data_IF_418176985127
#
_entry.id   IF_418176985127
#
_cell.length_a   1.000
_cell.length_b   1.000
_cell.length_c   1.000
_cell.angle_alpha   90.00
_cell.angle_beta   90.00
_cell.angle_gamma   90.00
#
_symmetry.space_group_name_H-M   'P 1'
#
loop_
_entity.id
_entity.type
_entity.pdbx_description
1 polymer ?
#
# COMPACT_ATOMS: atom_id res chain seq x y z
N UNK A 1 -8.53 8.58 -12.32
CA UNK A 1 -9.72 8.89 -11.40
C UNK A 1 -10.45 8.05 -12.25
N UNK A 2 -11.23 7.12 -11.17
CA UNK A 2 -11.93 5.96 -11.19
C UNK A 2 -13.40 6.43 -12.08
N UNK A 3 -13.41 5.53 -13.23
CA UNK A 3 -14.77 5.77 -14.01
C UNK A 3 -16.24 5.87 -13.30
N UNK A 4 -17.11 6.77 -13.46
CA UNK A 4 -18.13 6.68 -12.55
C UNK A 4 -19.07 5.41 -12.16
N UNK A 5 -18.76 4.59 -13.38
CA UNK A 5 -19.82 3.36 -13.23
C UNK A 5 -19.10 2.73 -12.51
N UNK A 6 -17.80 2.78 -12.23
CA UNK A 6 -16.60 1.62 -11.34
C UNK A 6 -16.93 2.40 -9.72
N UNK A 7 -17.79 3.68 -9.61
CA UNK A 7 -17.56 4.38 -8.27
C UNK A 7 -18.85 3.76 -8.05
N UNK A 8 -19.88 3.99 -8.66
CA UNK A 8 -21.93 3.73 -8.30
C UNK A 8 -21.18 2.17 -7.98
N UNK A 9 -20.88 1.24 -8.92
CA UNK A 9 -21.08 -0.46 -8.23
C UNK A 9 -19.84 -0.47 -6.95
N UNK A 10 -19.17 0.37 -6.63
CA UNK A 10 -18.33 0.26 -5.27
C UNK A 10 -19.28 1.17 -3.95
N UNK A 11 -19.90 2.07 -4.47
CA UNK A 11 -20.89 2.41 -3.22
C UNK A 11 -22.23 1.73 -3.33
N UNK A 12 -22.57 1.04 -3.97
CA UNK A 12 -23.71 -0.16 -4.20
C UNK A 12 -23.40 -1.38 -2.90
N UNK A 13 -21.93 -1.82 -3.83
CA UNK A 13 -21.41 -2.51 -2.73
C UNK A 13 -21.38 -2.46 -1.29
N UNK A 14 -20.77 -1.55 -0.97
CA UNK A 14 -20.67 -0.93 0.80
C UNK A 14 -21.34 0.49 0.84
N UNK A 15 -23.06 -0.05 1.50
CA UNK A 15 -23.45 1.06 1.97
C UNK A 15 -23.01 1.23 3.18
N UNK A 16 -23.50 2.92 3.32
CA UNK A 16 -23.18 3.95 4.57
C UNK A 16 -21.29 4.34 4.47
N UNK A 17 -20.75 4.07 3.02
CA UNK A 17 -19.56 4.51 2.52
C UNK A 17 -19.15 5.27 2.00
N UNK A 18 -20.19 6.35 0.95
CA UNK A 18 -20.52 6.62 -0.39
C UNK A 18 -19.53 7.66 0.03
N UNK A 19 -19.18 8.61 0.86
CA UNK A 19 -18.75 9.80 1.22
C UNK A 19 -17.13 9.01 1.41
N UNK A 20 -16.41 8.29 1.98
CA UNK A 20 -15.50 8.06 2.15
C UNK A 20 -14.98 7.02 0.93
N UNK A 21 -15.40 6.77 -0.05
CA UNK A 21 -15.04 5.82 -1.26
C UNK A 21 -15.12 6.85 -2.38
N UNK A 22 -15.69 7.81 -2.44
CA UNK A 22 -15.80 9.35 -2.99
C UNK A 22 -14.04 9.82 -2.84
N UNK A 23 -13.81 10.36 -1.54
CA UNK A 23 -13.18 10.87 -0.85
C UNK A 23 -11.51 10.27 -1.40
N UNK A 24 -11.97 9.03 -1.14
CA UNK A 24 -10.17 8.17 -1.29
C UNK A 24 -9.82 7.92 -2.60
N UNK A 25 -11.35 7.49 -3.90
CA UNK A 25 -11.16 7.79 -5.42
C UNK A 25 -10.56 8.75 -5.44
N UNK A 26 -10.81 10.03 -5.00
CA UNK A 26 -10.28 11.23 -5.18
C UNK A 26 -8.90 11.74 -5.03
N UNK A 27 -8.49 10.93 -3.94
CA UNK A 27 -6.97 11.14 -3.45
C UNK A 27 -5.78 9.93 -4.11
N UNK A 28 -6.99 8.61 -4.57
CA UNK A 28 -6.32 8.25 -5.60
C UNK A 28 -6.04 8.79 -7.28
N UNK A 29 -6.34 9.39 -7.20
CA UNK A 29 -6.45 10.46 -8.43
C UNK A 29 -5.15 10.91 -8.60
N UNK A 30 -4.68 11.71 -9.92
CA UNK A 30 -3.89 12.66 -10.16
C UNK A 30 -4.25 14.14 -9.29
N UNK A 31 -3.20 15.11 -8.95
CA UNK A 31 -2.04 14.37 -8.69
C UNK A 31 -2.24 13.52 -7.19
N UNK A 32 -1.35 12.25 -7.08
CA UNK A 32 -1.53 11.10 -5.74
C UNK A 32 -0.90 12.20 -4.73
N UNK A 33 -1.23 11.60 -3.87
CA UNK A 33 -0.72 12.06 -2.51
C UNK A 33 1.14 11.02 -2.19
N UNK A 34 1.64 11.25 -1.75
CA UNK A 34 3.26 10.37 -1.43
C UNK A 34 2.91 9.46 -0.50
N UNK A 35 2.13 9.76 0.87
CA UNK A 35 1.61 8.66 1.63
C UNK A 35 0.16 8.93 1.87
N UNK A 36 -0.85 8.28 2.30
CA UNK A 36 -2.14 8.30 2.61
C UNK A 36 -2.49 7.51 3.86
N UNK A 37 -2.45 8.18 5.20
CA UNK A 37 -2.93 7.35 6.41
C UNK A 37 -4.65 7.22 6.23
N UNK A 38 -5.72 6.56 6.44
CA UNK A 38 -6.21 5.71 6.72
C UNK A 38 -6.75 5.12 8.30
N UNK A 39 -7.33 5.99 8.93
CA UNK A 39 -7.49 5.64 10.37
C UNK A 39 -8.95 5.81 10.94
N UNK A 40 -9.48 4.79 12.14
CA UNK A 40 -10.70 5.39 12.70
C UNK A 40 -10.99 3.78 13.25
N UNK A 41 -11.82 3.82 13.95
CA UNK A 41 -12.23 2.72 14.78
C UNK A 41 -12.48 1.17 14.27
N UNK A 42 -11.82 -0.07 14.99
CA UNK A 42 -12.17 -1.47 15.10
C UNK A 42 -13.32 -1.29 13.98
N UNK A 43 -13.55 -2.28 13.07
CA UNK A 43 -14.59 -3.17 12.12
C UNK A 43 -15.68 -2.08 11.63
N UNK A 44 -14.96 -1.08 11.51
CA UNK A 44 -15.95 -0.09 10.42
C UNK A 44 -15.93 0.00 8.95
N UNK A 45 -15.05 -1.28 8.56
CA UNK A 45 -15.16 -1.82 7.33
C UNK A 45 -14.07 -1.02 6.43
N UNK A 46 -13.15 -0.34 7.35
CA UNK A 46 -11.93 0.50 6.78
C UNK A 46 -11.09 -0.21 5.32
N UNK A 47 -10.67 -2.26 5.45
CA UNK A 47 -10.01 -2.77 5.23
C UNK A 47 -10.65 -3.32 3.28
N UNK A 48 -12.41 -3.71 3.86
CA UNK A 48 -12.68 -3.95 2.67
C UNK A 48 -13.25 -2.80 2.11
N UNK A 49 -13.28 -1.44 2.22
CA UNK A 49 -14.00 -0.46 1.18
C UNK A 49 -12.17 -0.09 0.34
N UNK A 50 -10.90 0.36 1.35
CA UNK A 50 -9.35 -0.08 0.83
C UNK A 50 -9.16 -1.13 -0.19
N UNK A 51 -9.64 -2.71 -0.23
CA UNK A 51 -9.26 -3.42 -1.22
C UNK A 51 -10.28 -3.54 -2.59
N UNK A 52 -11.71 -3.13 -1.75
CA UNK A 52 -12.61 -3.05 -3.20
C UNK A 52 -12.28 -1.60 -3.80
N UNK A 53 -12.06 -1.10 -3.45
CA UNK A 53 -11.16 -0.08 -3.88
C UNK A 53 -9.96 -0.06 -4.88
N UNK A 54 -8.73 -0.75 -4.47
CA UNK A 54 -8.09 -1.27 -4.99
C UNK A 54 -8.28 -2.00 -6.55
N UNK A 55 -9.23 -2.89 -5.98
CA UNK A 55 -9.77 -3.61 -7.18
C UNK A 55 -10.24 -3.08 -8.37
N UNK A 56 -11.01 -2.01 -8.16
CA UNK A 56 -11.60 -1.10 -9.19
C UNK A 56 -10.40 0.00 -9.79
N UNK A 57 -9.30 0.12 -9.03
CA UNK A 57 -8.26 1.07 -9.99
C UNK A 57 -7.07 0.16 -10.37
N UNK A 58 -7.00 0.40 -11.95
CA UNK A 58 -6.07 0.01 -12.62
C UNK A 58 -4.88 0.51 -12.63
N UNK A 59 -4.60 -0.15 -11.21
CA UNK A 59 -3.02 0.23 -11.10
C UNK A 59 -2.47 -1.21 -9.72
N UNK A 60 -1.21 -1.37 -10.60
CA UNK A 60 -0.77 -2.77 -9.77
C UNK A 60 -0.86 -2.30 -8.39
N UNK A 61 -1.27 -3.37 -7.46
CA UNK A 61 -1.19 -2.66 -6.29
C UNK A 61 -0.46 -4.05 -5.08
N UNK A 62 -0.37 -3.80 -3.69
CA UNK A 62 -0.52 -4.75 -3.00
C UNK A 62 -1.00 -4.60 -1.41
N UNK A 63 -1.20 -5.48 -0.44
CA UNK A 63 -1.46 -4.93 0.85
C UNK A 63 -0.78 -6.18 1.46
N UNK A 64 -0.12 -5.56 2.45
CA UNK A 64 0.39 -6.08 3.36
C UNK A 64 -0.28 -6.06 4.83
N UNK A 65 -0.25 -7.04 5.55
CA UNK A 65 -1.17 -7.36 6.61
C UNK A 65 0.36 -7.67 7.99
N UNK A 66 0.18 -6.41 8.77
CA UNK A 66 1.01 -6.31 9.29
C UNK A 66 0.95 -6.48 10.97
N UNK A 67 -0.53 -7.65 10.80
CA UNK A 67 -0.30 -8.76 12.01
C UNK A 67 -0.14 -10.30 12.08
N UNK A 68 0.55 -10.35 10.54
CA UNK A 68 1.27 -11.68 10.19
C UNK A 68 2.33 -11.49 9.93
N UNK A 69 2.88 -9.96 10.48
CA UNK A 69 4.54 -9.93 10.88
C UNK A 69 4.69 -9.58 12.42
N UNK A 70 5.48 -10.54 13.08
CA UNK A 70 5.95 -10.21 14.16
C UNK A 70 6.96 -9.08 14.59
N UNK A 71 8.04 -9.06 13.61
CA UNK A 71 9.22 -8.34 13.53
C UNK A 71 8.57 -7.23 12.31
N UNK A 72 9.54 -5.96 12.82
CA UNK A 72 9.08 -5.03 11.70
C UNK A 72 10.17 -5.52 10.14
N UNK A 73 11.19 -5.86 10.68
CA UNK A 73 11.98 -6.69 9.27
C UNK A 73 11.47 -7.62 8.79
N UNK A 74 10.38 -8.91 9.09
CA UNK A 74 9.56 -9.25 8.60
C UNK A 74 8.24 -8.84 7.93
N UNK A 75 8.32 -7.06 8.30
CA UNK A 75 7.24 -6.90 7.87
C UNK A 75 7.45 -6.31 6.46
N UNK A 76 8.55 -5.50 6.39
CA UNK A 76 10.03 -4.63 5.45
C UNK A 76 9.80 -5.89 3.81
N UNK A 77 10.81 -7.54 4.58
CA UNK A 77 11.00 -8.61 3.77
C UNK A 77 9.79 -9.00 3.19
N UNK A 78 8.40 -9.45 3.49
CA UNK A 78 7.47 -9.20 3.32
C UNK A 78 6.69 -8.45 2.17
N UNK A 79 6.72 -7.19 2.42
CA UNK A 79 6.08 -6.13 1.72
C UNK A 79 6.84 -6.22 0.25
N UNK A 80 8.30 -6.16 0.55
CA UNK A 80 9.29 -6.38 -0.77
C UNK A 80 8.72 -7.70 -1.67
N UNK A 81 8.38 -9.05 -0.79
CA UNK A 81 8.22 -10.72 -1.47
C UNK A 81 6.80 -10.44 -2.25
N UNK A 82 5.69 -9.45 -1.83
CA UNK A 82 4.05 -9.10 -2.22
C UNK A 82 4.73 -8.26 -3.30
N UNK A 83 5.53 -7.49 -3.40
CA UNK A 83 5.49 -6.52 -4.36
C UNK A 83 6.02 -7.14 -5.70
N UNK A 84 7.47 -7.64 -5.79
CA UNK A 84 7.78 -9.06 -6.33
C UNK A 84 6.87 -9.54 -7.20
N UNK A 85 5.71 -10.33 -6.48
CA UNK A 85 4.99 -11.48 -6.87
C UNK A 85 3.78 -10.42 -7.96
N UNK A 86 3.30 -9.69 -7.25
CA UNK A 86 2.26 -8.37 -8.01
C UNK A 86 3.10 -8.28 -9.13
N UNK A 87 4.36 -7.91 -10.06
CA UNK A 87 5.29 -7.38 -10.88
C UNK A 87 5.73 -8.46 -11.82
N UNK A 88 5.34 -9.71 -11.01
CA UNK A 88 6.03 -10.69 -11.84
C UNK A 88 4.29 -11.78 -12.32
N UNK A 89 3.39 -11.44 -11.55
CA UNK A 89 2.16 -11.65 -12.06
C UNK A 89 1.82 -10.65 -13.24
N UNK A 90 1.98 -9.46 -13.01
CA UNK A 90 1.22 -8.37 -14.44
C UNK A 90 2.69 -8.25 -15.24
N UNK A 91 3.15 -9.50 -15.59
CA UNK A 91 4.77 -9.59 -16.46
C UNK A 91 5.57 -8.57 -16.63
N UNK A 92 5.57 -7.83 -15.58
CA UNK A 92 6.75 -6.73 -15.93
C UNK A 92 7.98 -6.88 -15.34
N UNK A 93 8.10 -8.16 -14.52
CA UNK A 93 9.52 -9.02 -13.80
C UNK A 93 10.59 -9.44 -15.13
N UNK A 94 11.07 -8.80 -15.93
CA UNK A 94 12.30 -9.11 -16.78
C UNK A 94 13.59 -9.20 -15.65
N UNK A 95 14.03 -9.85 -15.34
CA UNK A 95 15.00 -10.12 -14.29
C UNK A 95 15.10 -10.99 -12.97
N UNK A 96 16.24 -12.49 -12.75
CA UNK A 96 16.50 -12.12 -11.82
C UNK A 96 15.76 -12.54 -10.61
N UNK A 97 15.23 -13.24 -10.20
CA UNK A 97 14.57 -13.41 -8.71
C UNK A 97 15.70 -12.80 -8.09
N UNK A 98 15.60 -11.38 -7.62
CA UNK A 98 16.60 -11.07 -6.66
C UNK A 98 16.41 -11.89 -5.11
N UNK A 99 17.73 -12.20 -4.85
CA UNK A 99 17.46 -13.03 -4.25
C UNK A 99 16.76 -12.51 -2.78
N UNK A 100 16.41 -13.58 -1.87
CA UNK A 100 15.93 -12.54 -0.66
C UNK A 100 17.18 -12.08 0.20
N UNK A 101 17.03 -10.50 0.06
CA UNK A 101 18.20 -9.57 0.45
C UNK A 101 17.35 -9.60 2.09
N UNK A 102 18.30 -9.65 3.39
CA UNK A 102 17.44 -9.37 4.16
C UNK A 102 17.57 -7.79 4.85
N UNK A 103 16.26 -7.27 4.36
CA UNK A 103 15.73 -5.99 4.95
C UNK A 103 15.73 -5.79 6.36
N UNK A 104 16.63 -5.73 7.12
CA UNK A 104 17.34 -5.13 8.16
C UNK A 104 16.58 -3.73 9.04
N UNK A 105 16.59 -3.37 8.16
CA UNK A 105 16.14 -2.49 8.42
C UNK A 105 15.40 -0.61 7.35
N UNK A 106 14.93 0.14 7.37
CA UNK A 106 14.33 1.07 6.34
C UNK A 106 15.03 1.20 4.77
N UNK A 107 16.25 1.60 5.96
CA UNK A 107 17.15 1.84 4.04
C UNK A 107 17.84 1.05 3.49
N UNK A 108 17.90 -0.26 3.29
CA UNK A 108 17.97 -1.64 2.56
C UNK A 108 16.75 -1.64 1.71
N UNK A 109 15.65 -1.89 2.62
CA UNK A 109 14.47 -1.48 2.11
C UNK A 109 14.10 -0.45 0.90
N UNK A 110 14.44 0.96 1.52
CA UNK A 110 14.22 1.75 0.38
C UNK A 110 14.97 1.66 -1.04
N UNK A 111 16.07 1.13 -0.79
CA UNK A 111 16.95 0.87 -1.93
C UNK A 111 16.24 -0.36 -2.38
N UNK A 112 16.01 -1.57 -2.44
CA UNK A 112 15.40 -2.42 -3.08
C UNK A 112 14.27 -2.25 -3.47
N UNK A 113 13.05 -1.24 -3.07
CA UNK A 113 12.12 -0.60 -3.89
C UNK A 113 12.19 0.26 -4.85
N UNK A 114 13.16 0.97 -4.88
CA UNK A 114 14.17 2.00 -5.90
C UNK A 114 14.29 0.80 -7.02
N UNK A 115 14.67 0.06 -6.52
CA UNK A 115 15.63 -0.99 -7.85
C UNK A 115 14.48 -1.86 -8.86
N UNK A 116 13.62 -2.07 -7.60
CA UNK A 116 12.32 -2.76 -8.18
C UNK A 116 11.07 -2.10 -9.22
N UNK A 117 11.14 -0.83 -8.88
CA UNK A 117 9.66 0.39 -9.37
C UNK A 117 10.54 0.81 -10.12
N UNK A 118 11.92 1.16 -10.50
CA UNK A 118 12.36 1.91 -11.39
C UNK A 118 11.73 1.25 -12.97
N UNK A 119 11.28 2.63 -13.56
CA UNK A 119 11.07 2.38 -14.86
C UNK A 119 9.63 1.82 -15.01
N UNK A 120 8.93 1.09 -14.06
CA UNK A 120 7.41 0.21 -13.76
C UNK A 120 6.13 1.35 -13.65
N UNK A 121 6.31 2.34 -13.29
CA UNK A 121 4.87 3.58 -13.44
C UNK A 121 5.01 3.38 -12.20
N UNK A 122 3.45 3.77 -11.67
CA UNK A 122 2.33 3.65 -10.50
C UNK A 122 2.59 2.19 -9.96
N UNK A 123 2.76 2.11 -8.63
CA UNK A 123 2.65 1.13 -7.66
C UNK A 123 1.84 1.26 -6.34
N UNK A 124 1.06 0.63 -5.94
CA UNK A 124 0.16 1.07 -4.50
C UNK A 124 0.49 0.26 -3.65
N UNK A 125 1.43 0.63 -2.50
CA UNK A 125 1.96 -0.56 -1.36
C UNK A 125 0.79 0.15 -0.29
N UNK A 126 -0.42 -1.29 0.60
CA UNK A 126 -1.34 -0.90 1.69
C UNK A 126 -0.49 -1.66 2.89
N UNK A 127 -0.26 -0.91 3.84
CA UNK A 127 0.11 -1.67 5.33
C UNK A 127 -1.10 -1.82 6.23
N UNK A 128 -1.78 -2.86 6.30
CA UNK A 128 -3.04 -2.82 6.91
C UNK A 128 -2.46 -3.21 8.36
N UNK A 129 -3.02 -2.98 9.72
CA UNK A 129 -2.74 -2.73 10.54
C UNK A 129 -1.49 -2.52 11.39
N UNK A 130 -0.67 -1.13 10.79
CA UNK A 130 0.40 -0.83 11.02
C UNK A 130 0.69 -0.49 11.96
N UNK A 131 -0.41 0.07 12.72
CA UNK A 131 -0.11 0.32 14.39
C UNK A 131 0.20 -0.95 15.39
N UNK A 132 0.23 -1.84 15.15
CA UNK A 132 0.21 -3.06 15.55
C UNK A 132 1.78 -3.34 16.30
N UNK A 133 2.30 -3.28 15.60
CA UNK A 133 3.94 -3.04 15.41
C UNK A 133 4.32 -2.40 16.51
N UNK A 134 5.36 -2.60 17.12
CA UNK A 134 5.97 -2.44 19.12
C UNK A 134 6.41 -1.34 18.00
N UNK A 135 7.39 -0.99 17.37
CA UNK A 135 7.89 0.43 17.40
C UNK A 135 7.58 1.15 15.92
N UNK A 136 6.06 0.78 15.46
CA UNK A 136 5.33 1.47 14.32
C UNK A 136 5.08 3.20 14.99
N UNK A 137 4.79 3.60 16.15
CA UNK A 137 4.61 4.85 16.48
C UNK A 137 5.99 5.75 16.32
N UNK A 138 6.92 5.00 16.66
CA UNK A 138 8.10 5.68 16.88
C UNK A 138 9.12 6.05 15.49
N UNK A 139 9.26 4.81 15.29
CA UNK A 139 10.53 5.38 13.79
C UNK A 139 9.77 4.42 12.89
N UNK A 140 9.07 3.48 12.54
CA UNK A 140 8.40 3.00 11.35
C UNK A 140 7.02 3.99 10.60
N UNK A 141 6.30 4.07 11.29
CA UNK A 141 5.40 4.92 10.67
C UNK A 141 5.99 6.56 10.18
N UNK A 142 6.73 7.06 10.56
CA UNK A 142 7.37 8.61 10.29
C UNK A 142 8.44 8.38 8.58
N UNK A 143 9.10 7.14 8.71
CA UNK A 143 9.67 6.53 7.72
C UNK A 143 9.42 5.98 7.04
N UNK A 144 8.00 4.86 6.96
CA UNK A 144 6.85 5.13 5.83
C UNK A 144 6.53 6.21 5.34
N UNK A 145 6.39 7.40 5.75
CA UNK A 145 5.54 8.08 5.05
C UNK A 145 7.11 8.89 4.49
N UNK A 146 7.90 8.85 4.31
CA UNK A 146 8.88 9.86 3.45
C UNK A 146 9.22 9.10 2.25
N UNK A 147 9.02 7.67 2.57
CA UNK A 147 9.14 6.88 1.23
C UNK A 147 8.35 6.77 0.14
N UNK A 148 7.54 7.90 0.14
CA UNK A 148 6.99 8.70 -0.65
C UNK A 148 7.50 9.87 -1.47
N UNK A 149 8.30 10.26 -0.87
CA UNK A 149 9.23 11.52 -1.41
C UNK A 149 10.63 11.12 -2.20
N UNK A 150 11.36 9.74 -1.40
CA UNK A 150 12.16 9.20 -2.10
C UNK A 150 12.16 8.04 -3.40
N UNK A 151 11.18 7.70 -3.28
CA UNK A 151 11.04 6.44 -4.08
C UNK A 151 9.78 6.62 -4.95
N UNK A 152 9.82 6.87 -6.80
CA UNK A 152 8.96 7.35 -7.34
C UNK A 152 7.42 6.42 -7.32
N UNK A 153 7.23 5.55 -5.88
CA UNK A 153 6.00 5.20 -5.05
C UNK A 153 5.13 6.13 -5.27
N UNK A 154 3.90 5.63 -5.70
CA UNK A 154 2.89 6.37 -5.39
C UNK A 154 1.25 5.65 -5.35
N UNK A 155 0.01 6.16 -4.31
CA UNK A 155 0.98 5.91 -3.01
C UNK A 155 1.27 4.88 -2.15
N UNK A 156 1.59 5.51 -0.90
CA UNK A 156 1.77 4.51 0.28
C UNK A 156 0.70 4.65 1.11
N UNK A 157 -0.05 3.52 1.32
CA UNK A 157 -1.48 3.83 2.29
C UNK A 157 -0.97 3.12 3.51
N UNK A 158 -1.25 3.51 4.47
CA UNK A 158 -1.04 3.74 5.86
C UNK A 158 -2.34 3.27 6.39
N UNK A 159 -3.02 2.32 6.97
CA UNK A 159 -3.87 1.68 7.58
C UNK A 159 -3.85 1.48 9.52
N UNK A 160 -3.91 2.98 9.87
CA UNK A 160 -4.59 2.45 11.49
C UNK A 160 -5.41 2.28 11.55
N UNK A 161 -5.44 1.76 13.52
CA UNK A 161 -6.45 1.89 13.88
C UNK A 161 -6.65 2.39 14.92
N UNK A 162 -7.93 3.45 15.20
CA UNK A 162 -7.84 4.25 16.77
C UNK A 162 -8.99 3.75 18.07
#
# INVERSE_FOLDING_TARGET
MLPGEALLSLTDAIPCRELQIRQLSALLGDPLPSTLIVHGVKATGKSLTIRALLDAVDTPSTVVLSQECITTRHLLERAITSIQNVLSNVGMAEGESIGNRRCESISPFVVELQQLLEGRGRFIVVFDGIDRQREAATTLLPALARLGETVSLRPILLKCRV
#
